data_IF_909728797746
#
_entry.id   IF_909728797746
#
_cell.length_a   1.000
_cell.length_b   1.000
_cell.length_c   1.000
_cell.angle_alpha   90.00
_cell.angle_beta   90.00
_cell.angle_gamma   90.00
#
_symmetry.space_group_name_H-M   'P 1'
#
loop_
_entity.id
_entity.type
_entity.pdbx_description
1 polymer ?
#
# COMPACT_ATOMS: atom_id res chain seq x y z
N UNK A 1 -19.90 92.47 -8.87
CA UNK A 1 -20.23 91.05 -8.96
C UNK A 1 -18.98 89.93 -8.86
N UNK A 2 -19.37 90.38 -6.93
CA UNK A 2 -17.82 89.54 -6.45
C UNK A 2 -17.70 87.92 -6.56
N UNK A 3 -16.29 87.46 -6.76
CA UNK A 3 -15.40 86.47 -6.57
C UNK A 3 -15.82 85.88 -4.92
N UNK A 4 -16.06 84.20 -5.57
CA UNK A 4 -15.27 83.24 -4.28
C UNK A 4 -15.78 82.11 -3.96
N UNK A 5 -14.62 80.98 -4.14
CA UNK A 5 -14.66 80.29 -3.12
C UNK A 5 -15.52 78.80 -3.70
N UNK A 6 -14.36 77.59 -4.02
CA UNK A 6 -13.96 76.55 -3.58
C UNK A 6 -13.58 76.44 -2.23
N UNK A 7 -14.18 75.46 -1.34
CA UNK A 7 -13.24 74.87 -0.77
C UNK A 7 -13.98 73.12 0.04
N UNK A 8 -13.30 72.30 -0.07
CA UNK A 8 -13.46 70.77 0.52
C UNK A 8 -14.65 71.56 2.05
N UNK A 9 -15.33 70.07 2.64
CA UNK A 9 -15.08 69.54 4.00
C UNK A 9 -15.57 68.40 3.87
N UNK A 10 -14.95 67.07 4.01
CA UNK A 10 -15.13 65.90 4.21
C UNK A 10 -16.36 65.56 5.69
N UNK A 11 -17.45 64.67 4.80
CA UNK A 11 -18.17 63.87 5.51
C UNK A 11 -17.72 63.04 6.08
N UNK A 12 -17.47 63.13 6.86
CA UNK A 12 -17.06 61.77 7.66
C UNK A 12 -17.66 60.92 7.83
N UNK A 13 -17.78 59.82 7.09
CA UNK A 13 -18.83 58.68 7.20
C UNK A 13 -18.14 57.66 8.26
N UNK A 14 -18.61 58.29 9.30
CA UNK A 14 -18.36 56.72 10.77
C UNK A 14 -19.51 56.16 10.45
N UNK A 15 -19.65 54.78 9.31
CA UNK A 15 -20.37 53.92 9.55
C UNK A 15 -19.78 52.52 9.52
N UNK A 16 -19.35 52.39 10.98
CA UNK A 16 -19.23 50.69 11.11
C UNK A 16 -18.79 50.05 10.64
N UNK A 17 -17.22 49.49 11.01
CA UNK A 17 -16.30 48.11 10.70
C UNK A 17 -17.68 47.36 10.62
N UNK A 18 -17.90 46.59 10.41
CA UNK A 18 -18.33 45.09 10.32
C UNK A 18 -16.81 44.00 10.52
N UNK A 19 -16.58 44.30 11.08
CA UNK A 19 -15.22 42.77 11.79
C UNK A 19 -16.81 41.90 12.12
N UNK A 20 -16.67 41.26 10.61
CA UNK A 20 -17.23 39.85 10.52
C UNK A 20 -16.24 38.93 11.69
N UNK A 21 -16.35 38.96 12.63
CA UNK A 21 -15.45 37.97 13.19
C UNK A 21 -16.48 36.50 12.70
N UNK A 22 -15.76 36.06 11.90
CA UNK A 22 -15.37 34.26 11.65
C UNK A 22 -14.95 33.61 10.46
N UNK A 23 -13.37 34.37 10.02
CA UNK A 23 -12.97 33.04 8.92
C UNK A 23 -11.90 32.53 9.90
N UNK A 24 -12.65 31.82 10.89
CA UNK A 24 -11.92 30.90 11.74
C UNK A 24 -12.59 28.91 11.25
N UNK A 25 -13.39 28.88 10.41
CA UNK A 25 -13.93 28.23 9.69
C UNK A 25 -12.55 26.99 8.52
N UNK A 26 -11.72 28.09 7.79
CA UNK A 26 -11.54 27.39 6.76
C UNK A 26 -10.12 26.35 7.02
N UNK A 27 -10.00 25.90 8.54
CA UNK A 27 -9.06 25.17 8.69
C UNK A 27 -9.15 23.86 9.65
N UNK A 28 -10.00 23.08 9.44
CA UNK A 28 -10.58 22.38 9.82
C UNK A 28 -11.18 20.67 9.59
N UNK A 29 -11.07 21.07 8.07
CA UNK A 29 -11.95 19.74 7.57
C UNK A 29 -11.09 19.37 6.01
N UNK A 30 -8.99 19.69 6.14
CA UNK A 30 -8.75 18.51 5.39
C UNK A 30 -8.35 17.35 5.90
N UNK A 31 -9.82 16.41 5.98
CA UNK A 31 -9.51 15.01 6.57
C UNK A 31 -8.96 14.28 5.19
N UNK A 32 -7.37 14.51 5.15
CA UNK A 32 -7.41 13.55 3.78
C UNK A 32 -7.59 12.09 3.16
N UNK A 33 -8.34 12.66 2.25
CA UNK A 33 -8.87 11.81 1.05
C UNK A 33 -7.86 10.65 1.09
N UNK A 34 -8.20 9.56 1.95
CA UNK A 34 -7.42 8.33 1.22
C UNK A 34 -7.91 7.89 -0.35
N UNK A 35 -6.73 8.30 -1.01
CA UNK A 35 -6.91 7.83 -2.50
C UNK A 35 -7.15 6.62 -2.56
N UNK A 36 -8.31 5.95 -2.22
CA UNK A 36 -8.93 4.63 -2.27
C UNK A 36 -8.22 3.77 -3.68
N UNK A 37 -8.31 4.77 -4.99
CA UNK A 37 -8.15 3.92 -6.29
C UNK A 37 -6.32 4.49 -6.23
N UNK A 38 -5.97 5.06 -5.69
CA UNK A 38 -4.10 4.89 -5.56
C UNK A 38 -3.37 3.72 -4.97
N UNK A 39 -3.91 3.43 -3.93
CA UNK A 39 -4.06 2.11 -2.89
C UNK A 39 -4.40 0.94 -3.50
N UNK A 40 -5.43 0.65 -4.00
CA UNK A 40 -6.02 -0.22 -4.97
C UNK A 40 -4.68 -0.50 -6.21
N UNK A 41 -4.60 0.12 -6.93
CA UNK A 41 -3.54 0.30 -7.91
C UNK A 41 -1.74 -0.66 -7.05
N UNK A 42 -0.94 0.15 -6.09
CA UNK A 42 -0.08 0.21 -4.97
C UNK A 42 -0.15 -1.78 -5.01
N UNK A 43 -1.24 -2.25 -4.55
CA UNK A 43 -1.51 -3.98 -4.33
C UNK A 43 -1.40 -4.10 -5.26
N UNK A 44 -2.03 -3.70 -6.22
CA UNK A 44 -2.25 -4.45 -8.03
C UNK A 44 -0.72 -4.79 -8.38
N UNK A 45 0.44 -4.11 -7.93
CA UNK A 45 1.37 -3.64 -8.64
C UNK A 45 2.81 -4.69 -7.53
N UNK A 46 1.84 -5.25 -6.37
CA UNK A 46 2.59 -5.68 -5.89
C UNK A 46 2.42 -7.03 -5.94
N UNK A 47 1.17 -7.22 -6.02
CA UNK A 47 0.06 -8.47 -6.79
C UNK A 47 0.84 -9.22 -7.69
N UNK A 48 1.31 -8.10 -9.05
CA UNK A 48 2.39 -8.93 -9.77
C UNK A 48 3.44 -9.31 -9.21
N UNK A 49 4.22 -8.20 -8.64
CA UNK A 49 5.50 -8.63 -8.40
C UNK A 49 5.59 -10.16 -7.30
N UNK A 50 4.53 -10.06 -6.76
CA UNK A 50 4.44 -11.99 -6.16
C UNK A 50 4.19 -12.99 -7.08
N UNK A 51 3.74 -12.47 -8.34
CA UNK A 51 3.14 -13.78 -9.48
C UNK A 51 4.46 -14.15 -9.66
N UNK A 52 5.51 -12.35 -10.14
CA UNK A 52 6.73 -13.04 -10.58
C UNK A 52 7.73 -13.70 -10.05
N UNK A 53 7.94 -13.10 -8.91
CA UNK A 53 8.51 -14.13 -7.99
C UNK A 53 8.23 -15.63 -7.72
N UNK A 54 6.86 -15.67 -8.03
CA UNK A 54 6.50 -17.17 -8.07
C UNK A 54 6.43 -18.05 -8.92
N UNK A 55 6.62 -17.48 -9.96
CA UNK A 55 7.15 -17.79 -11.71
C UNK A 55 8.49 -18.00 -11.54
N UNK A 56 9.43 -17.18 -11.20
CA UNK A 56 10.72 -17.37 -11.16
C UNK A 56 11.21 -18.57 -10.02
N UNK A 57 10.55 -18.44 -8.67
CA UNK A 57 10.18 -19.81 -8.16
C UNK A 57 10.57 -21.37 -8.67
N UNK A 58 9.04 -21.11 -9.57
CA UNK A 58 9.15 -22.62 -9.97
C UNK A 58 9.80 -22.70 -11.46
N UNK A 59 10.36 -21.69 -12.17
CA UNK A 59 11.25 -22.29 -13.31
C UNK A 59 12.60 -22.83 -12.77
N UNK A 60 13.39 -22.34 -11.65
CA UNK A 60 14.26 -22.33 -11.03
C UNK A 60 14.86 -23.36 -10.68
N UNK A 61 13.27 -24.33 -9.68
CA UNK A 61 13.03 -25.36 -9.72
C UNK A 61 13.41 -27.07 -10.55
N UNK A 62 13.47 -26.00 -12.13
CA UNK A 62 13.60 -27.07 -13.21
C UNK A 62 14.91 -27.33 -13.40
N UNK A 63 15.88 -26.32 -13.44
CA UNK A 63 17.51 -26.27 -13.50
C UNK A 63 17.70 -27.53 -13.29
N UNK A 64 19.21 -27.75 -14.16
CA UNK A 64 19.84 -28.93 -14.17
C UNK A 64 21.17 -28.71 -12.53
N UNK A 65 21.13 -27.88 -12.38
CA UNK A 65 22.27 -27.50 -10.95
C UNK A 65 21.16 -27.36 -9.84
N UNK A 66 19.57 -27.78 -9.56
CA UNK A 66 19.25 -28.05 -8.26
C UNK A 66 19.14 -29.12 -7.43
N UNK A 67 20.29 -30.02 -8.24
CA UNK A 67 20.30 -31.55 -7.39
C UNK A 67 21.72 -31.49 -6.42
N UNK A 68 22.54 -30.69 -6.86
CA UNK A 68 24.05 -31.15 -6.06
C UNK A 68 23.41 -30.06 -5.10
N UNK A 69 22.43 -28.65 -5.29
CA UNK A 69 22.17 -28.35 -3.60
C UNK A 69 21.02 -28.78 -2.78
N UNK A 70 20.52 -29.83 -3.06
CA UNK A 70 19.87 -30.14 -2.44
C UNK A 70 20.43 -31.68 -1.56
N UNK A 71 21.64 -32.36 -2.04
CA UNK A 71 22.22 -32.94 -1.51
C UNK A 71 23.44 -32.50 -0.22
N UNK A 72 23.59 -31.10 -0.51
CA UNK A 72 24.49 -30.42 0.73
C UNK A 72 24.18 -30.09 1.86
N UNK A 73 22.96 -29.38 1.74
CA UNK A 73 21.41 -28.97 2.58
C UNK A 73 21.11 -30.21 3.42
N UNK A 74 21.14 -31.72 3.00
CA UNK A 74 20.70 -32.54 4.16
C UNK A 74 21.84 -32.68 5.09
N UNK A 75 22.88 -32.25 4.83
CA UNK A 75 24.03 -33.00 5.86
C UNK A 75 24.25 -32.04 6.96
N UNK A 76 23.48 -30.73 7.47
CA UNK A 76 23.49 -29.66 8.24
C UNK A 76 22.54 -30.43 9.64
N UNK A 77 23.32 -30.75 10.14
CA UNK A 77 22.85 -30.39 11.98
C UNK A 77 22.23 -29.91 13.02
N UNK A 78 21.20 -29.73 13.05
CA UNK A 78 20.40 -28.54 13.56
C UNK A 78 21.07 -27.34 15.08
N UNK A 79 22.28 -27.79 15.11
CA UNK A 79 22.81 -27.11 16.31
C UNK A 79 23.52 -25.90 16.34
N UNK A 80 24.24 -25.50 15.19
CA UNK A 80 24.72 -24.57 14.20
C UNK A 80 24.53 -23.58 13.33
N UNK A 81 23.61 -22.67 13.68
CA UNK A 81 23.60 -21.38 12.73
C UNK A 81 24.99 -20.19 12.76
N UNK A 82 25.57 -19.95 11.62
CA UNK A 82 26.22 -18.94 11.10
C UNK A 82 25.20 -18.33 10.13
N UNK A 83 24.62 -17.03 10.42
CA UNK A 83 24.94 -16.11 9.34
C UNK A 83 25.81 -16.25 8.32
N UNK A 84 25.82 -16.62 6.47
CA UNK A 84 25.98 -15.91 5.47
C UNK A 84 25.52 -16.99 4.50
N UNK A 85 25.16 -16.36 3.58
CA UNK A 85 25.18 -16.93 2.39
C UNK A 85 24.93 -18.22 1.84
N UNK A 86 23.98 -18.59 0.92
CA UNK A 86 23.65 -18.60 -0.13
C UNK A 86 22.67 -19.37 -1.13
N UNK A 87 21.71 -20.36 -0.53
CA UNK A 87 20.90 -20.71 -1.59
C UNK A 87 19.44 -20.44 -1.23
N UNK A 88 19.49 -18.73 -1.28
CA UNK A 88 18.16 -18.25 -1.15
C UNK A 88 17.02 -18.92 -1.19
N UNK A 89 16.06 -19.63 -1.17
CA UNK A 89 15.41 -20.56 -1.82
C UNK A 89 13.78 -19.53 -1.96
N UNK A 90 13.79 -19.41 -4.01
CA UNK A 90 13.04 -17.90 -4.44
C UNK A 90 11.74 -18.28 -3.77
N UNK A 91 11.33 -19.25 -3.34
CA UNK A 91 9.59 -19.24 -2.50
C UNK A 91 9.83 -18.35 -1.42
N UNK A 92 11.19 -18.32 -0.55
CA UNK A 92 10.98 -17.40 0.61
C UNK A 92 10.74 -16.09 0.41
N UNK A 93 11.26 -15.45 -1.20
CA UNK A 93 10.71 -14.31 -1.97
C UNK A 93 9.33 -14.18 -2.12
N UNK A 94 9.31 -15.20 -2.62
CA UNK A 94 7.70 -14.90 -2.65
C UNK A 94 6.76 -15.20 -1.73
N UNK A 95 7.05 -15.85 -0.88
CA UNK A 95 6.18 -15.81 0.68
C UNK A 95 5.95 -14.51 1.37
N UNK A 96 7.55 -13.31 1.01
CA UNK A 96 7.79 -12.20 1.51
C UNK A 96 7.03 -11.30 0.75
N UNK A 97 7.02 -11.47 -0.59
CA UNK A 97 6.11 -10.45 -1.31
C UNK A 97 4.42 -10.53 -1.10
N UNK A 98 4.02 -11.91 -1.31
CA UNK A 98 2.61 -12.15 -0.94
C UNK A 98 2.12 -11.54 0.55
N UNK A 99 3.14 -11.82 2.16
CA UNK A 99 2.56 -11.21 2.78
C UNK A 99 3.03 -10.39 3.00
N UNK A 100 3.50 -8.78 2.17
CA UNK A 100 3.72 -7.56 2.06
C UNK A 100 2.12 -7.21 1.43
N UNK A 101 1.73 -8.33 0.52
CA UNK A 101 0.61 -7.84 -0.11
C UNK A 101 -0.73 -7.63 0.61
N UNK A 102 -0.44 -9.06 1.17
CA UNK A 102 -1.54 -9.14 2.12
C UNK A 102 -1.83 -8.25 3.13
N UNK A 103 -0.56 -7.88 4.20
CA UNK A 103 -0.67 -6.92 5.17
C UNK A 103 -0.85 -5.40 4.42
N UNK A 104 -0.68 -4.74 3.17
CA UNK A 104 -1.09 -3.33 2.25
C UNK A 104 -2.35 -3.40 2.23
N UNK A 105 -2.97 -4.53 1.80
CA UNK A 105 -4.93 -5.09 1.13
C UNK A 105 -5.41 -4.83 3.15
N UNK A 106 -4.98 -5.63 4.07
CA UNK A 106 -5.85 -5.42 5.32
C UNK A 106 -5.60 -4.15 6.02
N UNK A 107 -4.62 -3.51 6.28
CA UNK A 107 -4.13 -2.40 6.67
C UNK A 107 -5.21 -1.09 5.77
N UNK A 108 -5.18 -1.32 4.34
CA UNK A 108 -6.28 -0.60 3.80
C UNK A 108 -7.40 -1.05 4.01
N UNK A 109 -7.87 -2.04 4.35
CA UNK A 109 -9.39 -2.33 4.85
C UNK A 109 -10.01 -1.42 6.19
N UNK A 110 -8.83 -1.61 7.15
CA UNK A 110 -8.58 -0.78 8.58
C UNK A 110 -9.17 0.53 8.35
N UNK A 111 -9.04 1.66 7.38
CA UNK A 111 -8.76 2.85 7.10
C UNK A 111 -10.05 3.22 6.07
N UNK A 112 -11.29 2.33 5.96
CA UNK A 112 -11.80 2.73 5.02
C UNK A 112 -13.50 2.61 5.86
N UNK A 113 -14.13 3.34 4.93
CA UNK A 113 -15.84 2.71 5.54
C UNK A 113 -16.42 1.26 4.79
N UNK A 114 -17.63 0.93 5.28
CA UNK A 114 -17.78 -0.28 4.68
C UNK A 114 -18.64 -0.32 3.48
N UNK A 115 -18.88 1.00 3.00
CA UNK A 115 -19.06 1.24 1.52
C UNK A 115 -18.33 0.80 0.64
N UNK A 116 -16.53 2.14 0.47
CA UNK A 116 -15.47 1.69 0.29
C UNK A 116 -14.71 0.02 0.15
N UNK A 117 -14.96 -0.17 1.31
CA UNK A 117 -14.23 -1.44 1.51
C UNK A 117 -14.99 -2.60 0.24
N UNK A 118 -16.64 -2.42 0.45
CA UNK A 118 -17.39 -3.14 -0.79
C UNK A 118 -16.79 -2.74 -1.95
N UNK A 119 -15.99 -1.75 -2.10
CA UNK A 119 -15.77 -1.41 -3.81
C UNK A 119 -14.50 -2.35 -3.98
N UNK A 120 -13.36 -2.25 -2.88
CA UNK A 120 -12.27 -2.49 -3.04
C UNK A 120 -12.32 -4.16 -2.62
N UNK A 121 -13.01 -4.87 -2.33
CA UNK A 121 -12.95 -5.90 -2.29
C UNK A 121 -14.03 -6.67 -3.84
N UNK A 122 -14.82 -5.90 -4.07
CA UNK A 122 -15.25 -6.30 -5.85
C UNK A 122 -13.90 -6.06 -6.69
N UNK A 123 -13.42 -5.11 -6.48
CA UNK A 123 -12.03 -4.48 -7.26
C UNK A 123 -11.01 -5.83 -7.14
N UNK A 124 -10.49 -6.18 -5.94
CA UNK A 124 -8.95 -6.62 -5.96
C UNK A 124 -9.23 -7.98 -5.02
N UNK A 125 -10.32 -7.98 -4.89
CA UNK A 125 -10.69 -9.03 -3.82
C UNK A 125 -10.79 -10.70 -4.36
N UNK A 126 -10.99 -11.09 -5.74
CA UNK A 126 -10.27 -12.10 -6.08
C UNK A 126 -9.10 -12.52 -6.29
N UNK A 127 -8.40 -11.43 -6.78
CA UNK A 127 -6.69 -11.43 -7.02
C UNK A 127 -6.48 -12.12 -5.04
N UNK A 128 -6.82 -11.43 -4.23
CA UNK A 128 -6.04 -11.48 -2.77
C UNK A 128 -6.34 -13.15 -2.78
N UNK A 129 -7.54 -13.43 -2.88
CA UNK A 129 -8.44 -14.72 -2.82
C UNK A 129 -6.82 -15.70 -3.41
N UNK A 130 -7.11 -15.65 -4.93
CA UNK A 130 -6.11 -16.82 -5.37
C UNK A 130 -4.68 -16.45 -5.41
N UNK A 131 -4.24 -15.37 -4.41
CA UNK A 131 -2.76 -15.45 -4.03
C UNK A 131 -2.94 -16.27 -2.39
N UNK A 132 -4.00 -16.12 -2.17
CA UNK A 132 -3.73 -17.14 -0.61
C UNK A 132 -4.43 -18.44 -0.94
N UNK A 133 -4.89 -19.12 -2.03
CA UNK A 133 -5.12 -20.53 -2.27
C UNK A 133 -3.73 -20.82 -3.05
N UNK A 134 -2.99 -20.12 -3.63
CA UNK A 134 -1.57 -20.35 -4.21
C UNK A 134 -0.76 -20.67 -2.75
N UNK A 135 -0.61 -19.91 -2.21
CA UNK A 135 0.24 -20.02 -0.59
C UNK A 135 -0.20 -21.45 -0.22
N UNK A 136 -1.30 -21.44 -0.34
CA UNK A 136 -2.41 -22.80 0.73
C UNK A 136 -1.73 -24.03 0.07
N UNK A 137 -1.86 -23.93 -1.45
CA UNK A 137 -1.20 -25.24 -2.34
C UNK A 137 0.15 -25.02 -1.81
N UNK A 138 1.14 -24.57 -2.18
CA UNK A 138 2.57 -24.48 -1.95
C UNK A 138 2.55 -25.44 -0.39
N UNK A 139 2.43 -24.67 0.42
CA UNK A 139 2.52 -24.82 2.15
C UNK A 139 2.07 -26.81 1.86
N UNK A 140 0.82 -27.26 1.22
CA UNK A 140 0.75 -28.44 1.04
C UNK A 140 1.62 -29.38 0.50
N UNK A 141 2.14 -29.13 -0.33
CA UNK A 141 2.97 -29.35 -1.63
C UNK A 141 4.09 -29.71 -0.79
N UNK A 142 5.07 -29.11 0.20
CA UNK A 142 6.11 -28.90 0.89
C UNK A 142 5.83 -29.73 2.24
N UNK A 143 4.47 -30.31 2.32
CA UNK A 143 4.14 -31.57 3.50
C UNK A 143 4.28 -32.96 3.01
N UNK A 144 4.30 -32.80 1.76
CA UNK A 144 4.21 -34.41 0.90
C UNK A 144 5.42 -35.29 0.44
N UNK A 145 6.76 -34.00 0.27
CA UNK A 145 7.99 -34.57 0.29
C UNK A 145 8.52 -35.09 1.37
#
# INVERSE_FOLDING_TARGET
MSQLNKVLTFGLLKRSLCASRSTIYAKRFYSSQVNVQSEIDKITDLFFEARDELEYATESKGSVYYNDEKAAAQEVSPAQTPKLLTSTSNLRLYLQAVTECLKAYDALLERLNEAQKNDVQRKIGLKIFELRSQLDALTHEELHD
#
